data_IF_264584329012
#
_entry.id   IF_264584329012
#
_cell.length_a   1.000
_cell.length_b   1.000
_cell.length_c   1.000
_cell.angle_alpha   90.00
_cell.angle_beta   90.00
_cell.angle_gamma   90.00
#
_symmetry.space_group_name_H-M   'P 1'
#
loop_
_entity.id
_entity.type
_entity.pdbx_description
1 polymer ?
#
# COMPACT_ATOMS: atom_id res chain seq x y z
N UNK A 1 -7.86 -13.22 12.35
CA UNK A 1 -7.77 -12.42 11.36
C UNK A 1 -6.98 -12.32 10.09
N UNK A 2 -7.34 -12.61 8.84
CA UNK A 2 -5.94 -13.13 8.22
C UNK A 2 -5.56 -11.38 7.15
N UNK A 3 -4.45 -11.37 6.91
CA UNK A 3 -3.90 -9.68 6.31
C UNK A 3 -4.79 -9.57 5.31
N UNK A 4 -5.43 -10.68 4.19
CA UNK A 4 -6.68 -10.00 3.51
C UNK A 4 -7.62 -9.18 4.03
N UNK A 5 -8.29 -9.57 5.29
CA UNK A 5 -9.18 -9.33 5.84
C UNK A 5 -8.89 -7.84 6.33
N UNK A 6 -7.70 -7.79 6.92
CA UNK A 6 -7.44 -6.27 7.16
C UNK A 6 -7.29 -5.68 6.20
N UNK A 7 -6.59 -5.79 4.90
CA UNK A 7 -6.45 -4.54 3.83
C UNK A 7 -8.40 -4.38 3.39
N UNK A 8 -8.95 -5.80 3.62
CA UNK A 8 -10.33 -5.17 3.23
C UNK A 8 -11.20 -4.39 3.94
N UNK A 9 -11.18 -4.74 5.39
CA UNK A 9 -11.30 -3.29 6.35
C UNK A 9 -11.30 -2.26 6.15
N UNK A 10 -10.09 -2.09 6.23
CA UNK A 10 -8.76 -1.26 5.98
C UNK A 10 -9.19 0.17 4.61
N UNK A 11 -9.86 -1.23 3.11
CA UNK A 11 -10.02 -0.65 1.95
C UNK A 11 -11.80 -0.32 2.26
N UNK A 12 -12.67 -0.72 3.26
CA UNK A 12 -14.43 -0.24 3.49
C UNK A 12 -14.37 1.09 3.96
N UNK A 13 -13.13 1.56 5.70
CA UNK A 13 -13.47 2.85 6.40
C UNK A 13 -12.60 3.83 5.40
N UNK A 14 -11.85 3.47 4.32
CA UNK A 14 -11.33 4.81 3.79
C UNK A 14 -11.16 4.35 2.39
N UNK A 15 -12.41 5.34 1.41
CA UNK A 15 -12.25 5.14 -0.42
C UNK A 15 -10.64 5.18 -0.64
N UNK A 16 -9.92 6.16 -0.24
CA UNK A 16 -8.31 6.82 -0.60
C UNK A 16 -7.42 6.08 -0.84
N UNK A 17 -7.65 4.69 0.34
CA UNK A 17 -6.49 3.92 0.51
C UNK A 17 -6.72 2.97 -0.83
N UNK A 18 -7.37 2.88 -1.34
CA UNK A 18 -7.98 1.74 -2.75
C UNK A 18 -6.95 2.59 -3.47
N UNK A 19 -7.49 3.83 -3.91
CA UNK A 19 -6.74 4.60 -5.20
C UNK A 19 -5.63 4.87 -4.64
N UNK A 20 -5.29 5.17 -3.06
CA UNK A 20 -3.56 5.33 -3.40
C UNK A 20 -2.68 4.18 -3.57
N UNK A 21 -3.22 3.07 -2.92
CA UNK A 21 -2.62 1.76 -3.36
C UNK A 21 -2.39 1.50 -4.61
N UNK A 22 -3.39 1.73 -5.78
CA UNK A 22 -3.17 0.99 -7.22
C UNK A 22 -2.10 2.33 -7.43
N UNK A 23 -2.21 3.70 -6.80
CA UNK A 23 -1.39 4.14 -7.92
C UNK A 23 0.31 4.20 -7.36
N UNK A 24 0.12 3.97 -6.11
CA UNK A 24 1.51 3.54 -5.72
C UNK A 24 1.80 2.37 -6.05
N UNK A 25 1.60 1.37 -6.26
CA UNK A 25 1.66 0.12 -6.86
C UNK A 25 2.45 0.19 -8.47
N UNK A 26 1.31 1.21 -9.25
CA UNK A 26 1.65 1.19 -10.42
C UNK A 26 2.60 1.89 -10.73
N UNK A 27 3.20 3.27 -9.64
CA UNK A 27 4.59 3.57 -9.96
C UNK A 27 5.73 2.95 -9.25
N UNK A 28 5.55 2.23 -8.51
CA UNK A 28 6.43 1.45 -7.61
C UNK A 28 6.82 0.27 -8.96
N UNK A 29 5.91 -0.65 -9.86
CA UNK A 29 5.99 -1.49 -10.60
C UNK A 29 7.13 -0.70 -12.09
N UNK A 30 6.40 0.74 -12.28
CA UNK A 30 7.48 1.17 -13.33
C UNK A 30 8.68 1.55 -13.06
N UNK A 31 9.08 1.90 -11.95
CA UNK A 31 10.19 2.28 -10.93
C UNK A 31 10.96 1.07 -10.75
N UNK A 32 10.85 -0.41 -10.76
CA UNK A 32 11.10 -1.44 -10.62
C UNK A 32 11.17 -1.63 -9.05
N UNK A 33 11.08 -0.91 -7.86
CA UNK A 33 10.57 -1.05 -6.75
C UNK A 33 10.06 -1.93 -5.97
N UNK A 34 8.92 -2.57 -6.90
CA UNK A 34 8.20 -3.72 -6.47
C UNK A 34 8.38 -4.89 -7.43
N UNK A 35 9.82 -5.56 -7.38
CA UNK A 35 10.37 -6.51 -7.61
C UNK A 35 10.92 -7.70 -7.00
N UNK A 36 9.92 -8.81 -6.78
CA UNK A 36 10.45 -9.31 -5.67
C UNK A 36 12.00 -10.06 -5.95
N UNK A 37 12.16 -10.26 -7.73
CA UNK A 37 13.50 -11.19 -8.42
C UNK A 37 14.52 -10.14 -7.99
N UNK A 38 14.66 -8.71 -8.02
CA UNK A 38 15.61 -7.40 -7.60
C UNK A 38 15.34 -7.31 -6.00
N UNK A 39 15.17 -8.25 -5.01
CA UNK A 39 14.97 -7.93 -4.03
C UNK A 39 14.04 -6.23 -3.44
N UNK A 40 13.27 -5.83 -4.30
CA UNK A 40 13.17 -4.74 -3.61
C UNK A 40 11.27 -5.23 -2.73
N UNK A 41 10.85 -3.87 -2.60
CA UNK A 41 9.76 -4.00 -2.01
C UNK A 41 8.79 -5.20 -2.50
N UNK A 42 7.77 -5.88 -1.42
CA UNK A 42 6.68 -6.42 -2.20
C UNK A 42 5.51 -5.52 -2.24
N UNK A 43 4.67 -6.17 -3.07
CA UNK A 43 3.81 -5.80 -3.16
C UNK A 43 2.85 -5.39 -1.91
N UNK A 44 2.69 -6.29 -0.70
CA UNK A 44 2.16 -6.27 0.48
C UNK A 44 2.92 -5.40 1.11
N UNK A 45 3.68 -4.96 0.82
CA UNK A 45 4.93 -4.09 2.09
C UNK A 45 4.49 -2.46 1.61
N UNK A 46 4.25 -2.46 0.19
CA UNK A 46 3.84 -1.40 -0.42
C UNK A 46 2.56 -1.12 -0.07
N UNK A 47 1.46 -2.12 0.33
CA UNK A 47 0.31 -1.63 0.77
C UNK A 47 0.24 -1.24 1.70
N UNK A 48 0.83 -2.32 2.99
CA UNK A 48 1.38 -1.53 4.43
C UNK A 48 1.73 -0.09 4.32
N UNK A 49 2.37 0.39 3.36
CA UNK A 49 3.08 1.65 3.59
C UNK A 49 2.24 2.81 3.20
N UNK A 50 1.18 2.72 2.34
CA UNK A 50 -0.04 3.26 2.11
C UNK A 50 -0.88 3.34 3.24
N UNK A 51 -1.19 1.82 3.67
CA UNK A 51 -1.79 2.27 5.20
C UNK A 51 -1.47 2.58 6.26
N UNK A 52 -0.11 2.81 6.42
CA UNK A 52 0.73 3.85 7.33
C UNK A 52 0.36 5.50 7.09
N UNK A 53 0.85 5.68 5.63
CA UNK A 53 0.61 7.01 5.28
C UNK A 53 -0.36 7.77 5.30
N UNK A 54 -1.85 6.82 5.62
CA UNK A 54 -3.26 7.06 5.68
C UNK A 54 -3.35 7.68 7.49
N UNK A 55 -3.03 6.61 8.05
CA UNK A 55 -3.02 6.90 9.60
C UNK A 55 -2.53 7.87 10.19
N UNK A 56 -0.55 8.18 9.41
CA UNK A 56 0.15 8.97 10.44
C UNK A 56 -0.51 10.42 10.05
N UNK A 57 -0.86 11.35 11.08
CA UNK A 57 -1.58 12.35 11.08
C UNK A 57 -0.70 13.06 9.92
N UNK A 58 -1.47 14.27 9.44
CA UNK A 58 -0.05 15.22 8.43
C UNK A 58 1.08 16.45 10.04
N UNK A 59 1.62 15.76 10.34
CA UNK A 59 2.27 16.72 11.28
C UNK A 59 3.01 17.58 10.21
N UNK A 60 2.25 19.16 10.47
CA UNK A 60 2.38 20.33 9.83
C UNK A 60 3.33 20.92 11.36
#
# INVERSE_FOLDING_TARGET
MTRSMIIKLISSLDERFQILSYLVKTWAKIHDVNSPTAQTMSSMSIISLVAFHLQVPRMY
#
